data_IF_521745566600
#
_entry.id   IF_521745566600
#
_cell.length_a   1.000
_cell.length_b   1.000
_cell.length_c   1.000
_cell.angle_alpha   90.00
_cell.angle_beta   90.00
_cell.angle_gamma   90.00
#
_symmetry.space_group_name_H-M   'P 1'
#
loop_
_entity.id
_entity.type
_entity.pdbx_description
1 polymer ?
#
# COMPACT_ATOMS: atom_id res chain seq x y z
N UNK A 1 -7.40 16.96 4.73
CA UNK A 1 -7.34 15.90 5.35
C UNK A 1 -5.90 15.20 5.01
N UNK A 2 -4.70 15.16 5.89
CA UNK A 2 -3.59 14.29 4.99
C UNK A 2 -3.86 13.10 5.75
N UNK A 3 -3.65 12.12 4.67
CA UNK A 3 -3.64 10.64 5.32
C UNK A 3 -2.09 9.88 5.50
N UNK A 4 -1.18 9.16 5.95
CA UNK A 4 -0.47 8.39 6.26
C UNK A 4 -0.95 6.80 5.35
N UNK A 5 -0.69 6.39 4.68
CA UNK A 5 -1.06 5.07 4.10
C UNK A 5 0.25 4.49 4.46
N UNK A 6 0.64 3.44 5.74
CA UNK A 6 1.83 2.50 5.84
C UNK A 6 1.78 1.02 4.97
N UNK A 7 2.42 0.78 4.25
CA UNK A 7 2.37 -0.56 3.39
C UNK A 7 3.45 -1.10 4.24
N UNK A 8 3.44 -2.43 4.28
CA UNK A 8 4.49 -3.26 4.40
C UNK A 8 5.74 -3.46 3.43
N UNK A 9 6.56 -3.71 4.00
CA UNK A 9 8.23 -4.21 3.27
C UNK A 9 8.70 -5.80 3.33
N UNK A 10 7.56 -6.36 4.00
CA UNK A 10 8.16 -7.83 4.04
C UNK A 10 7.51 -8.48 2.61
N UNK A 11 8.11 -9.49 1.85
CA UNK A 11 7.75 -10.26 0.79
C UNK A 11 7.83 -12.03 0.78
N UNK A 12 7.86 -12.50 1.68
CA UNK A 12 8.12 -13.95 2.35
C UNK A 12 6.75 -14.44 3.40
N UNK A 13 6.18 -15.24 2.46
CA UNK A 13 5.29 -15.79 3.41
C UNK A 13 6.10 -16.78 4.42
N UNK A 14 6.58 -16.29 6.11
CA UNK A 14 7.28 -17.12 6.65
C UNK A 14 7.86 -18.13 6.28
N UNK A 15 8.66 -19.41 6.40
CA UNK A 15 9.38 -20.39 5.91
C UNK A 15 8.27 -21.39 4.87
N UNK A 16 7.81 -20.91 4.21
CA UNK A 16 6.69 -21.71 3.26
C UNK A 16 7.32 -21.73 1.69
N UNK A 17 8.75 -20.33 1.39
CA UNK A 17 8.66 -20.53 0.05
C UNK A 17 7.90 -19.97 -0.72
N UNK A 18 6.97 -19.38 -0.24
CA UNK A 18 5.60 -18.52 -0.92
C UNK A 18 6.59 -16.91 -0.46
N UNK A 19 5.98 -15.95 -1.37
CA UNK A 19 6.27 -14.70 -1.79
C UNK A 19 4.92 -14.26 -1.03
N UNK A 20 4.67 -13.47 -0.51
CA UNK A 20 3.24 -11.80 0.10
C UNK A 20 3.80 -10.90 -0.12
N UNK A 21 3.26 -9.67 0.81
CA UNK A 21 3.22 -8.25 0.30
C UNK A 21 2.32 -7.67 1.21
N UNK A 22 1.62 -6.92 0.36
CA UNK A 22 0.21 -5.97 0.33
C UNK A 22 -0.39 -6.63 -0.18
N UNK A 23 -1.67 -7.00 0.07
CA UNK A 23 -3.33 -7.07 -0.56
C UNK A 23 -3.45 -5.58 -1.13
N UNK A 24 -3.39 -5.93 -2.67
CA UNK A 24 -3.69 -4.76 -3.86
C UNK A 24 -5.14 -4.19 -3.54
N UNK A 25 -5.75 -4.79 -3.26
CA UNK A 25 -7.58 -3.94 -3.36
C UNK A 25 -7.46 -3.28 -2.05
N UNK A 26 -6.78 -4.01 -0.98
CA UNK A 26 -6.46 -2.99 0.52
C UNK A 26 -5.89 -1.74 0.31
N UNK A 27 -4.79 -1.58 -0.68
CA UNK A 27 -4.52 -0.73 -1.44
C UNK A 27 -5.59 0.18 -2.19
N UNK A 28 -5.45 -0.18 -3.07
CA UNK A 28 -6.71 0.35 -3.92
C UNK A 28 -7.87 1.07 -3.55
N UNK A 29 -8.57 0.62 -3.06
CA UNK A 29 -10.19 0.71 -2.74
C UNK A 29 -9.70 2.06 -1.42
N UNK A 30 -9.48 1.82 -0.42
CA UNK A 30 -8.85 3.21 0.53
C UNK A 30 -8.54 3.88 0.15
N UNK A 31 -7.19 3.73 -1.10
CA UNK A 31 -6.40 5.20 -1.55
C UNK A 31 -7.53 5.62 -2.65
N UNK A 32 -8.57 5.37 -3.35
CA UNK A 32 -9.97 6.46 -4.04
C UNK A 32 -10.67 6.80 -3.28
N UNK A 33 -11.10 6.24 -2.06
CA UNK A 33 -11.53 6.59 -1.08
C UNK A 33 -11.08 7.89 -0.42
N UNK A 34 -9.91 7.89 -0.21
CA UNK A 34 -9.31 9.58 0.59
C UNK A 34 -9.28 10.06 -0.43
N UNK A 35 -8.81 9.61 -1.69
CA UNK A 35 -8.49 10.77 -2.89
C UNK A 35 -9.33 11.22 -3.55
N UNK A 36 -10.40 10.74 -3.96
CA UNK A 36 -12.14 11.07 -4.36
C UNK A 36 -12.35 11.69 -3.34
N UNK A 37 -12.18 11.97 -2.06
CA UNK A 37 -12.71 12.69 -0.58
C UNK A 37 -11.93 14.25 -1.06
N UNK A 38 -10.88 14.28 -1.74
CA UNK A 38 -10.09 15.81 -1.85
C UNK A 38 -8.76 15.00 -0.46
N UNK A 39 -8.28 13.92 0.18
CA UNK A 39 -7.35 13.86 1.13
C UNK A 39 -5.89 14.21 0.23
N UNK A 40 -5.40 14.15 0.80
CA UNK A 40 -4.17 14.37 0.70
C UNK A 40 -2.90 13.36 0.66
N UNK A 41 -2.72 12.20 0.35
CA UNK A 41 -1.99 11.13 0.46
C UNK A 41 -0.71 10.90 1.10
N UNK A 42 -0.07 10.52 1.43
CA UNK A 42 1.39 10.16 1.65
C UNK A 42 1.32 8.40 1.64
N UNK A 43 2.28 7.46 0.76
CA UNK A 43 2.15 6.29 1.14
C UNK A 43 4.19 6.17 1.51
N UNK A 44 3.89 5.53 2.84
CA UNK A 44 5.32 4.90 3.67
C UNK A 44 5.09 3.43 3.38
N UNK A 45 6.17 2.92 3.24
CA UNK A 45 6.65 1.56 4.57
C UNK A 45 8.12 1.65 5.02
N UNK A 46 8.16 0.92 5.93
CA UNK A 46 9.24 0.37 6.71
C UNK A 46 10.46 0.50 6.19
N UNK A 47 10.93 -0.03 5.37
CA UNK A 47 12.08 0.37 4.12
C UNK A 47 11.91 1.47 3.14
N UNK A 48 11.25 1.68 3.03
CA UNK A 48 10.81 3.29 1.70
C UNK A 48 10.86 2.46 0.88
N UNK A 49 10.85 2.68 -0.52
CA UNK A 49 10.39 2.51 -1.94
C UNK A 49 9.49 1.42 -2.20
N UNK A 50 9.77 0.63 -3.48
CA UNK A 50 8.81 -0.17 -3.73
C UNK A 50 8.22 -1.20 -2.82
N UNK A 51 6.87 -1.03 -1.76
CA UNK A 51 6.63 -2.06 -1.39
C UNK A 51 6.20 -3.54 -1.88
N UNK A 52 6.08 -4.20 -1.67
CA UNK A 52 6.41 -5.88 -2.06
C UNK A 52 4.69 -5.83 -2.35
N UNK A 53 3.83 -6.49 -3.20
CA UNK A 53 3.12 -6.42 -3.69
C UNK A 53 2.48 -8.34 -3.48
N UNK A 54 1.55 -8.54 -2.82
CA UNK A 54 1.28 -10.27 -2.93
C UNK A 54 0.79 -10.75 -4.19
N UNK A 55 1.53 -11.71 -4.80
CA UNK A 55 0.89 -11.64 -6.29
C UNK A 55 -0.54 -12.42 -6.17
N UNK A 56 -1.39 -12.93 -4.69
CA UNK A 56 -2.16 -13.70 -5.12
C UNK A 56 -3.65 -12.56 -5.18
N UNK A 57 -2.96 -11.14 -4.52
CA UNK A 57 -4.00 -10.81 -5.05
C UNK A 57 -4.20 -9.79 -6.59
N UNK A 58 -3.71 -10.36 -6.99
CA UNK A 58 -3.18 -9.52 -8.79
C UNK A 58 -3.50 -10.67 -9.36
N UNK A 59 -4.60 -11.72 -9.26
CA UNK A 59 -4.81 -12.86 -9.97
C UNK A 59 -6.26 -12.30 -10.43
N UNK A 60 -6.78 -12.55 -11.82
CA UNK A 60 -7.90 -12.09 -12.48
C UNK A 60 -9.11 -12.51 -11.17
N UNK A 61 -9.42 -13.08 -10.69
CA UNK A 61 -10.78 -13.42 -9.32
C UNK A 61 -10.37 -12.47 -8.44
N UNK A 62 -9.31 -11.52 -7.80
CA UNK A 62 -9.86 -11.02 -7.28
C UNK A 62 -9.72 -9.51 -7.46
N UNK A 63 -9.86 -8.79 -8.87
CA UNK A 63 -9.71 -7.54 -9.37
C UNK A 63 -10.65 -7.21 -9.28
N UNK A 64 -11.11 -6.18 -8.80
CA UNK A 64 -11.94 -4.67 -8.55
C UNK A 64 -11.77 -3.74 -10.15
N UNK A 65 -12.68 -3.11 -9.80
CA UNK A 65 -13.22 -1.74 -10.70
C UNK A 65 -11.42 -0.47 -10.30
N UNK A 66 -11.44 -0.87 -8.34
CA UNK A 66 -10.66 0.50 -8.53
C UNK A 66 -9.07 -0.44 -8.44
N UNK A 67 -8.76 -1.80 -8.22
CA UNK A 67 -7.77 -2.24 -8.52
C UNK A 67 -7.09 -2.13 -10.14
N UNK A 68 -8.03 -2.39 -10.89
CA UNK A 68 -8.04 -1.80 -12.58
C UNK A 68 -7.08 -0.52 -12.46
N UNK A 69 -7.89 1.05 -12.12
CA UNK A 69 -7.80 2.35 -11.96
C UNK A 69 -6.34 2.54 -11.53
N UNK A 70 -6.33 1.41 -9.95
CA UNK A 70 -4.85 1.89 -9.35
C UNK A 70 -3.41 1.04 -10.46
N UNK A 71 -3.89 0.30 -11.38
CA UNK A 71 -2.81 -0.30 -11.78
C UNK A 71 -2.78 0.39 -13.00
N UNK A 72 -3.65 1.38 -13.63
CA UNK A 72 -3.53 2.22 -14.70
C UNK A 72 -3.63 3.70 -14.19
N UNK A 73 -3.45 4.10 -13.26
CA UNK A 73 -2.74 5.43 -12.68
C UNK A 73 -1.37 5.38 -12.44
N UNK A 74 -0.78 6.25 -13.95
CA UNK A 74 0.59 6.65 -13.42
C UNK A 74 1.17 7.01 -12.37
N UNK A 75 0.21 8.13 -11.50
CA UNK A 75 0.61 8.88 -10.66
C UNK A 75 0.47 8.48 -9.51
N UNK A 76 -0.60 6.93 -9.54
CA UNK A 76 -0.92 6.48 -8.01
C UNK A 76 0.57 5.06 -8.29
N UNK A 77 1.12 4.65 -9.44
CA UNK A 77 2.06 3.88 -9.25
C UNK A 77 3.64 4.44 -8.91
N UNK A 78 3.69 5.71 -9.50
CA UNK A 78 5.00 6.32 -9.50
C UNK A 78 5.06 6.74 -7.63
N UNK A 79 3.86 6.94 -6.80
CA UNK A 79 3.49 7.09 -5.84
C UNK A 79 4.07 5.72 -4.81
N UNK A 80 3.49 4.66 -5.35
CA UNK A 80 4.01 3.62 -4.86
C UNK A 80 5.14 3.16 -5.11
N UNK A 81 6.02 3.47 -6.27
CA UNK A 81 7.38 2.85 -6.35
C UNK A 81 8.22 3.96 -5.63
N UNK A 82 7.81 4.71 -5.11
CA UNK A 82 8.46 5.91 -4.16
C UNK A 82 8.68 5.71 -2.58
N UNK A 83 7.43 4.63 -1.96
CA UNK A 83 6.92 5.16 -0.75
C UNK A 83 8.58 5.67 -0.19
N UNK A 84 8.13 6.86 1.22
CA UNK A 84 8.87 7.11 1.93
C UNK A 84 9.57 6.52 3.25
N UNK A 85 10.45 6.24 3.57
CA UNK A 85 10.37 5.40 4.88
C UNK A 85 10.10 5.78 6.05
N UNK A 86 9.28 5.06 6.94
CA UNK A 86 8.24 5.26 7.93
C UNK A 86 9.24 6.23 8.65
N UNK A 87 10.34 5.43 9.32
CA UNK A 87 11.37 6.30 10.42
C UNK A 87 11.66 7.40 9.91
N UNK A 88 11.19 7.88 9.10
CA UNK A 88 11.22 9.49 8.90
C UNK A 88 10.12 10.46 8.61
N UNK A 89 9.00 9.78 8.89
CA UNK A 89 7.77 10.36 8.90
C UNK A 89 7.32 10.53 10.63
N UNK A 90 7.25 12.20 10.56
CA UNK A 90 6.36 12.71 11.79
C UNK A 90 4.95 12.66 11.71
N UNK A 91 4.72 11.87 12.77
CA UNK A 91 2.79 12.02 12.91
C UNK A 91 2.20 13.00 13.16
N UNK A 92 2.74 14.02 13.67
CA UNK A 92 1.89 15.37 13.71
C UNK A 92 1.79 15.76 12.70
N UNK A 93 2.41 15.33 11.72
CA UNK A 93 1.98 16.12 10.09
C UNK A 93 0.92 15.41 9.40
N UNK A 94 0.09 14.50 10.09
CA UNK A 94 -0.57 13.49 9.69
C UNK A 94 -2.38 13.81 10.41
N UNK A 95 -3.81 13.92 9.79
CA UNK A 95 -5.12 13.69 10.53
C UNK A 95 -5.22 11.99 10.80
N UNK A 96 -4.33 11.26 10.21
CA UNK A 96 -5.10 9.45 10.59
C UNK A 96 -3.90 9.16 9.58
N UNK A 97 -3.30 7.46 10.14
CA UNK A 97 -2.84 6.91 9.38
C UNK A 97 -3.51 5.55 8.80
N UNK A 98 -3.85 4.95 8.22
CA UNK A 98 -4.72 3.59 7.49
C UNK A 98 -3.34 2.43 7.26
N UNK A 99 -3.54 1.19 7.37
CA UNK A 99 -2.83 0.23 7.60
C UNK A 99 -3.29 -0.91 6.17
N UNK A 100 -3.31 -0.50 4.92
CA UNK A 100 -3.43 -2.04 4.11
C UNK A 100 -3.37 -3.14 4.72
N UNK A 101 -3.68 -4.33 4.41
CA UNK A 101 -3.46 -5.30 5.00
C UNK A 101 -2.61 -6.33 3.88
N UNK A 102 -2.84 -7.83 4.06
CA UNK A 102 -1.97 -8.57 3.12
C UNK A 102 -1.28 -9.48 4.45
N UNK A 103 -0.62 -10.52 3.91
CA UNK A 103 -0.23 -11.43 4.90
C UNK A 103 1.28 -10.80 5.59
N UNK A 104 2.26 -9.39 4.51
CA UNK A 104 3.36 -9.13 4.75
C UNK A 104 3.50 -8.31 6.40
N UNK A 105 2.20 -7.35 6.50
CA UNK A 105 2.06 -6.91 8.04
C UNK A 105 2.37 -8.08 9.20
N UNK A 106 2.26 -8.53 9.20
CA UNK A 106 2.45 -10.08 10.01
C UNK A 106 4.02 -9.72 10.83
N UNK A 107 4.61 -9.22 9.61
CA UNK A 107 5.90 -9.18 10.20
C UNK A 107 6.91 -8.00 10.17
N UNK A 108 6.09 -6.96 10.29
CA UNK A 108 6.65 -5.51 9.99
C UNK A 108 6.37 -4.24 9.91
#
# INVERSE_FOLDING_TARGET
>A
MKVLMVLTSHDRLGDTGKKTGFWLEELAAPYYVFKDAGAEITLASPKGGQPPLDPKSDEPMFQTDLTRRFTADKDANAQLAETVRLDSVDQADFDTVFYPGGHGPMWD
#
